data_IF_858655865771
#
_entry.id   IF_858655865771
#
_cell.length_a   1.000
_cell.length_b   1.000
_cell.length_c   1.000
_cell.angle_alpha   90.00
_cell.angle_beta   90.00
_cell.angle_gamma   90.00
#
_symmetry.space_group_name_H-M   'P 1'
#
loop_
_entity.id
_entity.type
_entity.pdbx_description
1 polymer ?
#
# COMPACT_ATOMS: atom_id res chain seq x y z
N UNK A 1 -34.46 -16.97 16.29
CA UNK A 1 -32.91 -16.94 17.07
C UNK A 1 -31.77 -17.19 16.11
N UNK A 2 -30.70 -16.69 16.33
CA UNK A 2 -29.76 -16.61 15.90
C UNK A 2 -29.03 -17.81 16.63
N UNK A 3 -28.03 -18.35 15.64
CA UNK A 3 -27.04 -19.35 16.10
C UNK A 3 -26.29 -18.94 17.27
N UNK A 4 -26.08 -19.67 18.37
CA UNK A 4 -25.00 -18.96 18.93
C UNK A 4 -24.46 -20.17 19.46
N UNK A 5 -22.56 -20.16 19.98
CA UNK A 5 -21.65 -21.33 19.81
C UNK A 5 -20.77 -20.96 21.51
N UNK A 6 -20.95 -21.79 22.30
CA UNK A 6 -20.71 -20.63 23.60
C UNK A 6 -20.92 -19.49 23.91
N UNK A 7 -22.33 -19.15 23.59
CA UNK A 7 -23.04 -17.78 24.56
C UNK A 7 -22.35 -16.40 23.20
N UNK A 8 -22.06 -16.94 22.23
CA UNK A 8 -21.32 -15.89 21.40
C UNK A 8 -22.09 -16.17 20.10
N UNK A 9 -23.00 -15.16 19.58
CA UNK A 9 -23.74 -14.89 18.03
C UNK A 9 -22.53 -15.54 16.66
N UNK A 10 -23.24 -16.39 15.69
CA UNK A 10 -22.11 -16.53 15.00
C UNK A 10 -22.49 -16.01 13.74
N UNK A 11 -21.54 -15.39 13.14
CA UNK A 11 -22.29 -15.13 11.57
C UNK A 11 -22.00 -15.91 10.85
N UNK A 12 -22.61 -15.62 9.07
CA UNK A 12 -22.48 -16.44 7.93
C UNK A 12 -20.65 -17.44 7.80
N UNK A 13 -20.17 -16.41 7.84
CA UNK A 13 -18.38 -16.71 7.69
C UNK A 13 -17.85 -17.00 9.00
N UNK A 14 -18.41 -16.78 9.81
CA UNK A 14 -18.20 -17.83 11.54
C UNK A 14 -18.22 -19.42 11.34
N UNK A 15 -19.29 -19.58 11.08
CA UNK A 15 -20.22 -21.03 10.62
C UNK A 15 -19.40 -21.75 9.56
N UNK A 16 -19.38 -21.08 8.61
CA UNK A 16 -18.12 -21.88 7.44
C UNK A 16 -17.41 -22.73 8.14
N UNK A 17 -16.38 -22.04 8.69
CA UNK A 17 -14.94 -22.01 9.92
C UNK A 17 -15.72 -23.07 10.63
N UNK A 18 -16.68 -23.21 11.39
CA UNK A 18 -17.06 -23.99 12.43
C UNK A 18 -17.42 -25.60 11.81
N UNK A 19 -18.16 -25.31 10.40
CA UNK A 19 -18.29 -26.60 9.82
C UNK A 19 -17.09 -27.40 9.13
N UNK A 20 -16.34 -26.15 8.44
CA UNK A 20 -14.98 -26.94 8.43
C UNK A 20 -14.21 -27.51 9.64
N UNK A 21 -14.21 -26.87 10.52
CA UNK A 21 -13.49 -27.66 11.91
C UNK A 21 -13.84 -28.86 12.13
N UNK A 22 -14.99 -29.27 12.68
CA UNK A 22 -15.99 -29.80 13.11
C UNK A 22 -15.98 -31.48 11.85
N UNK A 23 -15.70 -31.36 10.66
CA UNK A 23 -16.31 -32.10 9.72
C UNK A 23 -14.38 -33.00 9.77
N UNK A 24 -13.56 -31.99 9.87
CA UNK A 24 -12.04 -32.47 9.95
C UNK A 24 -12.14 -33.62 11.25
N UNK A 25 -13.17 -32.96 12.01
CA UNK A 25 -12.47 -34.43 13.63
C UNK A 25 -13.00 -35.41 13.36
N UNK A 26 -14.35 -35.29 12.59
CA UNK A 26 -15.17 -37.05 11.96
C UNK A 26 -14.35 -37.57 10.91
N UNK A 27 -13.64 -37.00 9.58
CA UNK A 27 -12.58 -37.86 8.84
C UNK A 27 -12.04 -38.87 9.24
N UNK A 28 -11.44 -39.25 10.90
CA UNK A 28 -11.13 -40.64 11.66
C UNK A 28 -11.87 -41.49 11.70
N UNK A 29 -11.17 -43.44 11.60
CA UNK A 29 -11.97 -44.14 11.74
C UNK A 29 -13.04 -44.63 13.54
N UNK A 30 -12.45 -43.75 14.20
CA UNK A 30 -12.93 -43.84 15.48
C UNK A 30 -13.51 -42.23 15.96
N UNK A 31 -14.94 -42.54 16.65
CA UNK A 31 -15.52 -41.28 16.85
C UNK A 31 -14.32 -40.14 18.11
N UNK A 32 -14.08 -39.35 17.71
CA UNK A 32 -13.23 -38.61 18.31
C UNK A 32 -13.36 -38.07 19.92
N UNK A 33 -12.64 -38.22 20.75
CA UNK A 33 -12.79 -38.52 22.40
C UNK A 33 -13.35 -36.72 22.88
N UNK A 34 -14.11 -36.69 23.44
CA UNK A 34 -14.33 -35.34 24.15
C UNK A 34 -13.41 -34.52 24.24
N UNK A 35 -12.35 -34.56 24.66
CA UNK A 35 -11.18 -33.78 24.78
C UNK A 35 -10.60 -33.42 23.07
N UNK A 36 -10.74 -34.14 22.27
CA UNK A 36 -10.18 -33.50 20.96
C UNK A 36 -11.25 -32.74 20.67
N UNK A 37 -12.62 -33.00 20.84
CA UNK A 37 -13.84 -32.20 20.21
C UNK A 37 -13.65 -30.68 20.97
N UNK A 38 -13.38 -30.46 22.38
CA UNK A 38 -12.95 -28.82 22.78
C UNK A 38 -11.65 -28.45 22.37
N UNK A 39 -10.67 -29.14 22.02
CA UNK A 39 -9.72 -28.34 21.58
C UNK A 39 -9.82 -27.94 20.28
N UNK A 40 -10.22 -28.60 19.33
CA UNK A 40 -10.45 -28.29 18.29
C UNK A 40 -11.88 -26.59 17.99
N UNK A 41 -12.29 -26.92 18.98
CA UNK A 41 -13.52 -25.43 18.80
C UNK A 41 -12.84 -24.35 19.45
N UNK A 42 -11.84 -24.84 20.12
CA UNK A 42 -10.50 -23.65 20.63
C UNK A 42 -9.77 -23.22 19.79
N UNK A 43 -8.88 -24.02 19.33
CA UNK A 43 -8.57 -23.56 17.72
C UNK A 43 -9.62 -22.87 16.42
N UNK A 44 -10.45 -23.13 16.76
CA UNK A 44 -11.32 -22.68 15.68
C UNK A 44 -11.81 -21.62 15.71
N UNK A 45 -12.18 -21.36 17.57
CA UNK A 45 -12.30 -19.79 17.79
C UNK A 45 -11.41 -18.92 17.80
N UNK A 46 -9.92 -19.62 18.19
CA UNK A 46 -8.67 -18.22 18.22
C UNK A 46 -8.13 -18.34 16.66
N UNK A 47 -8.85 -19.29 15.55
CA UNK A 47 -8.42 -18.55 14.10
C UNK A 47 -9.60 -17.54 13.65
N UNK A 48 -10.93 -17.87 14.11
CA UNK A 48 -11.67 -16.72 13.83
C UNK A 48 -11.83 -15.48 14.52
N UNK A 49 -10.72 -15.31 15.57
CA UNK A 49 -10.42 -14.24 16.38
C UNK A 49 -9.34 -13.28 15.55
N UNK A 50 -8.52 -14.62 14.97
CA UNK A 50 -7.31 -13.77 14.68
C UNK A 50 -7.81 -13.16 13.12
N UNK A 51 -8.91 -14.08 12.42
CA UNK A 51 -9.08 -13.44 11.04
C UNK A 51 -9.89 -12.40 11.16
N UNK A 52 -10.57 -12.13 12.58
CA UNK A 52 -11.33 -11.33 12.08
C UNK A 52 -10.64 -10.03 12.80
N UNK A 53 -9.58 -9.98 13.68
CA UNK A 53 -8.46 -8.61 13.84
C UNK A 53 -7.79 -8.70 12.77
N UNK A 54 -7.12 -9.42 11.75
CA UNK A 54 -6.19 -9.04 10.79
C UNK A 54 -7.44 -8.36 9.79
N UNK A 55 -8.93 -8.78 9.32
CA UNK A 55 -9.25 -8.13 8.58
C UNK A 55 -9.35 -6.65 9.19
N UNK A 56 -9.77 -6.19 10.65
CA UNK A 56 -9.95 -4.96 10.93
C UNK A 56 -8.30 -4.13 10.61
N UNK A 57 -7.09 -4.49 10.37
CA UNK A 57 -5.77 -4.06 10.19
C UNK A 57 -5.62 -4.10 8.79
N UNK A 58 -5.85 -4.90 7.81
CA UNK A 58 -6.22 -4.74 6.67
C UNK A 58 -7.08 -3.87 5.76
N UNK A 59 -8.27 -3.71 6.69
CA UNK A 59 -9.20 -2.73 6.01
C UNK A 59 -8.93 -0.93 6.07
N UNK A 60 -8.21 -0.92 8.00
CA UNK A 60 -7.79 0.37 8.04
C UNK A 60 -6.68 1.12 7.19
N UNK A 61 -5.64 -0.05 7.19
CA UNK A 61 -4.91 0.19 5.91
C UNK A 61 -5.36 0.48 4.64
N UNK A 62 -6.04 -0.34 4.11
CA UNK A 62 -6.40 -0.28 3.04
C UNK A 62 -7.39 1.08 2.55
N UNK A 63 -8.11 1.64 3.94
CA UNK A 63 -8.37 3.07 3.94
C UNK A 63 -7.68 4.42 3.67
N UNK A 64 -6.55 3.99 4.01
CA UNK A 64 -5.12 4.79 4.18
C UNK A 64 -4.27 4.86 2.93
N UNK A 65 -3.77 3.92 2.85
CA UNK A 65 -2.47 3.74 1.68
C UNK A 65 -3.01 2.55 0.29
N UNK A 66 -4.43 2.07 0.09
CA UNK A 66 -5.27 1.47 -1.01
C UNK A 66 -5.19 2.22 -1.81
N UNK A 67 -5.34 1.02 -3.12
CA UNK A 67 -5.44 1.75 -4.44
C UNK A 67 -5.18 2.80 -4.99
N UNK A 68 -6.60 3.43 -4.40
CA UNK A 68 -7.39 4.12 -4.87
C UNK A 68 -6.52 6.21 -4.44
N UNK A 69 -5.63 5.53 -3.17
CA UNK A 69 -5.30 6.46 -2.63
C UNK A 69 -3.93 7.15 -2.91
N UNK A 70 -3.43 8.50 -2.40
CA UNK A 70 -2.08 9.20 -3.01
C UNK A 70 -0.97 8.67 -2.42
N UNK A 71 0.21 8.51 -2.60
CA UNK A 71 1.28 8.32 -2.08
C UNK A 71 1.23 8.85 -0.21
N UNK A 72 1.93 8.04 0.93
CA UNK A 72 1.85 8.71 1.79
C UNK A 72 3.73 8.19 2.25
N UNK A 73 4.18 9.39 3.14
CA UNK A 73 5.44 8.96 3.51
C UNK A 73 5.61 8.19 4.56
N UNK A 74 6.76 7.40 4.64
CA UNK A 74 7.18 6.64 5.53
C UNK A 74 6.74 6.98 6.71
N UNK A 75 7.12 8.09 7.52
CA UNK A 75 7.07 8.02 8.77
C UNK A 75 5.40 8.34 8.91
N UNK A 76 4.49 8.96 8.30
CA UNK A 76 3.71 8.54 8.32
C UNK A 76 2.41 7.07 8.33
N UNK A 77 3.12 6.21 7.34
CA UNK A 77 2.57 5.04 7.09
C UNK A 77 3.52 4.18 8.39
N UNK A 78 3.96 4.68 8.95
CA UNK A 78 4.60 3.80 10.17
C UNK A 78 3.97 3.82 11.07
N UNK A 79 3.48 5.37 11.49
CA UNK A 79 2.26 6.18 12.27
C UNK A 79 1.03 5.16 12.42
N UNK A 80 0.75 5.35 10.96
CA UNK A 80 -0.88 4.61 10.81
C UNK A 80 -0.26 3.03 11.25
N UNK A 81 0.51 2.04 10.58
CA UNK A 81 0.93 0.97 10.96
C UNK A 81 0.96 0.48 12.17
N UNK A 82 1.35 1.55 13.43
CA UNK A 82 1.53 0.99 14.64
C UNK A 82 -0.09 1.14 15.15
N UNK A 83 -0.78 2.19 14.76
CA UNK A 83 -2.04 2.53 15.31
C UNK A 83 -3.06 1.64 15.16
N UNK A 84 -2.98 1.14 14.15
CA UNK A 84 -3.64 0.23 13.40
C UNK A 84 -3.34 -1.56 14.07
N UNK A 85 -2.07 -1.50 13.87
CA UNK A 85 -1.70 -2.97 14.83
C UNK A 85 -2.11 -2.82 16.05
N UNK A 86 -2.29 -1.91 16.93
CA UNK A 86 -2.73 -2.12 18.16
C UNK A 86 -4.02 -2.13 18.11
N UNK A 87 -4.49 -1.37 17.22
CA UNK A 87 -6.21 -2.01 17.23
C UNK A 87 -6.84 -3.47 16.88
N UNK A 88 -5.73 -4.29 16.40
CA UNK A 88 -6.35 -5.35 15.97
C UNK A 88 -5.68 -6.15 16.91
N UNK A 89 -4.57 -6.05 17.54
CA UNK A 89 -4.08 -6.92 18.93
C UNK A 89 -5.18 -6.90 20.44
N UNK A 90 -5.39 -5.08 20.27
CA UNK A 90 -6.54 -5.16 21.14
C UNK A 90 -7.51 -5.75 21.23
N UNK A 91 -8.38 -5.53 19.88
CA UNK A 91 -9.37 -6.25 20.10
C UNK A 91 -9.48 -7.70 20.02
N UNK A 92 -7.92 -8.80 18.77
CA UNK A 92 -7.99 -10.02 18.96
C UNK A 92 -8.24 -10.42 20.54
N UNK A 93 -7.09 -9.48 21.64
CA UNK A 93 -7.58 -10.20 22.86
C UNK A 93 -8.85 -9.72 23.54
N UNK A 94 -9.33 -8.62 23.08
CA UNK A 94 -10.72 -8.53 23.89
C UNK A 94 -11.76 -9.42 23.33
N UNK A 95 -11.46 -10.71 22.31
CA UNK A 95 -12.11 -11.28 22.03
C UNK A 95 -12.61 -13.04 23.17
N UNK A 96 -13.76 -13.15 22.78
CA UNK A 96 -13.45 -13.97 24.25
C UNK A 96 -13.28 -15.81 23.55
N UNK A 97 -12.36 -16.02 24.23
CA UNK A 97 -11.61 -17.11 23.69
C UNK A 97 -11.72 -18.42 24.32
N UNK A 98 -11.66 -19.51 23.93
CA UNK A 98 -11.44 -21.07 24.77
C UNK A 98 -9.54 -21.05 24.84
N UNK A 99 -9.48 -22.19 25.54
CA UNK A 99 -8.17 -22.60 26.00
C UNK A 99 -7.59 -21.94 27.14
N UNK A 100 -7.40 -20.75 27.17
CA UNK A 100 -6.62 -20.54 28.36
C UNK A 100 -5.62 -19.32 27.47
N UNK A 101 -5.09 -18.43 28.22
CA UNK A 101 -4.11 -17.22 27.81
C UNK A 101 -2.73 -17.90 26.98
N UNK A 102 -2.32 -19.18 27.17
CA UNK A 102 -0.95 -19.71 26.96
C UNK A 102 -1.89 -20.47 25.51
N UNK A 103 -2.63 -21.04 25.26
CA UNK A 103 -3.34 -21.05 23.82
C UNK A 103 -3.29 -20.09 22.87
N UNK A 104 -4.05 -19.34 23.60
CA UNK A 104 -4.56 -17.87 22.67
C UNK A 104 -2.65 -17.29 22.50
N UNK A 105 -2.07 -17.37 23.32
CA UNK A 105 -0.88 -16.65 22.86
C UNK A 105 0.13 -17.22 21.41
N UNK A 106 -0.31 -18.34 21.42
CA UNK A 106 0.56 -18.74 20.02
C UNK A 106 -0.35 -18.28 18.69
N UNK A 107 -1.55 -18.03 18.58
CA UNK A 107 -2.04 -17.56 17.91
C UNK A 107 -2.10 -15.67 17.56
N UNK A 108 -2.19 -15.07 18.81
CA UNK A 108 -1.19 -13.92 19.08
C UNK A 108 -0.59 -13.60 18.05
N UNK A 109 0.65 -14.65 18.33
CA UNK A 109 2.00 -14.66 17.78
C UNK A 109 2.08 -14.37 16.09
N UNK A 110 1.55 -15.62 15.89
CA UNK A 110 1.09 -15.85 14.14
C UNK A 110 0.36 -14.64 13.50
N UNK A 111 -0.58 -14.20 14.23
CA UNK A 111 -1.35 -12.74 13.56
C UNK A 111 -0.73 -11.27 14.10
N UNK A 112 0.77 -11.59 14.82
CA UNK A 112 1.68 -10.25 14.28
C UNK A 112 2.47 -10.21 13.48
N UNK A 113 2.88 -11.48 13.13
CA UNK A 113 3.44 -12.49 11.79
C UNK A 113 2.98 -11.47 10.60
N UNK A 114 1.62 -12.30 11.23
CA UNK A 114 1.01 -12.10 9.44
C UNK A 114 0.48 -10.56 9.09
N UNK A 115 0.52 -9.83 10.31
CA UNK A 115 0.44 -8.45 9.94
C UNK A 115 1.47 -7.40 9.80
N UNK A 116 2.58 -8.57 9.88
CA UNK A 116 4.05 -7.51 9.51
C UNK A 116 4.12 -7.87 8.08
N UNK A 117 4.17 -9.13 7.52
CA UNK A 117 4.01 -9.66 6.17
C UNK A 117 3.29 -8.78 5.25
N UNK A 118 1.64 -8.16 5.59
CA UNK A 118 0.84 -7.22 5.27
C UNK A 118 1.74 -6.20 5.37
N UNK A 119 2.08 -5.44 6.28
CA UNK A 119 2.89 -4.58 6.14
C UNK A 119 3.73 -4.21 5.67
N UNK A 120 5.04 -5.03 5.37
CA UNK A 120 5.66 -4.98 3.57
C UNK A 120 5.42 -4.69 2.52
N UNK A 121 3.96 -5.53 2.36
CA UNK A 121 3.43 -5.59 0.91
C UNK A 121 2.43 -3.97 1.10
N UNK A 122 2.28 -3.70 1.88
CA UNK A 122 1.67 -2.17 2.02
C UNK A 122 2.57 -1.23 2.27
N UNK A 123 3.84 -1.47 2.42
CA UNK A 123 5.24 -0.30 2.30
C UNK A 123 5.57 -0.57 0.55
N UNK A 124 5.43 -1.66 0.25
CA UNK A 124 5.47 -1.52 -1.08
C UNK A 124 4.60 -1.64 -2.30
N UNK A 125 3.65 -1.90 -2.14
CA UNK A 125 2.48 -0.97 -2.91
C UNK A 125 2.50 0.64 -2.52
N UNK A 126 2.59 1.05 -1.26
CA UNK A 126 2.84 2.64 -1.53
C UNK A 126 4.16 2.83 -2.20
N UNK A 127 5.17 2.23 -2.34
CA UNK A 127 6.42 2.71 -3.06
C UNK A 127 6.78 2.89 -4.06
N UNK A 128 5.30 1.73 -4.40
CA UNK A 128 5.31 1.94 -6.57
C UNK A 128 4.18 2.97 -6.98
N UNK A 129 3.57 3.62 -5.88
CA UNK A 129 2.71 4.75 -6.36
C UNK A 129 3.69 5.93 -6.87
N UNK A 130 4.70 5.91 -5.88
CA UNK A 130 5.69 6.68 -5.96
C UNK A 130 6.31 7.07 -7.56
N UNK A 131 6.66 5.87 -7.73
CA UNK A 131 7.43 5.24 -8.91
C UNK A 131 6.08 5.55 -10.18
N UNK A 132 5.18 6.07 -10.08
CA UNK A 132 4.10 5.97 -11.35
C UNK A 132 3.81 7.45 -11.15
N UNK A 133 3.92 8.44 -10.41
CA UNK A 133 4.30 9.59 -10.33
C UNK A 133 6.06 10.86 -10.43
N UNK A 134 6.79 9.37 -10.40
CA UNK A 134 8.24 9.40 -10.71
C UNK A 134 8.08 9.82 -12.28
N UNK A 135 7.69 9.19 -12.80
CA UNK A 135 7.09 9.21 -14.53
C UNK A 135 6.41 10.42 -15.24
N UNK A 136 5.85 11.00 -14.22
CA UNK A 136 5.41 12.71 -15.22
C UNK A 136 6.45 13.55 -15.55
N UNK A 137 7.13 13.73 -14.41
CA UNK A 137 8.58 14.79 -14.77
C UNK A 137 8.96 14.81 -15.91
N UNK A 138 9.32 13.07 -16.34
CA UNK A 138 10.46 13.31 -17.11
C UNK A 138 9.56 13.29 -18.58
N UNK A 139 8.64 12.61 -18.51
CA UNK A 139 7.66 13.33 -19.90
C UNK A 139 6.94 14.50 -20.14
N UNK A 140 6.98 15.70 -18.92
CA UNK A 140 6.51 16.81 -19.11
C UNK A 140 7.94 17.79 -19.43
N UNK A 141 9.17 17.21 -19.43
CA UNK A 141 10.21 17.51 -19.38
C UNK A 141 10.64 17.03 -21.31
N UNK A 142 10.52 16.04 -21.56
CA UNK A 142 10.60 15.60 -22.96
C UNK A 142 9.73 16.30 -24.16
N UNK A 143 8.14 16.26 -23.28
CA UNK A 143 7.62 16.67 -24.19
C UNK A 143 7.87 18.45 -24.70
N UNK A 144 8.23 19.58 -23.40
CA UNK A 144 8.72 20.78 -23.91
C UNK A 144 10.14 20.29 -24.66
N UNK A 145 10.85 19.54 -24.56
CA UNK A 145 12.10 19.57 -25.12
C UNK A 145 11.99 19.96 -26.87
N UNK A 146 11.03 18.47 -26.76
CA UNK A 146 10.16 18.55 -28.29
C UNK A 146 9.64 19.66 -28.83
N UNK A 147 8.56 20.22 -28.02
CA UNK A 147 8.05 20.86 -28.59
C UNK A 147 8.96 22.65 -28.94
N UNK A 148 9.89 22.41 -28.02
CA UNK A 148 10.99 23.74 -27.85
C UNK A 148 11.90 23.63 -29.44
N UNK A 149 11.77 22.15 -29.36
CA UNK A 149 12.85 22.03 -30.84
C UNK A 149 12.30 22.19 -32.09
N UNK A 150 11.06 21.45 -31.81
CA UNK A 150 9.79 22.14 -33.32
C UNK A 150 9.89 23.54 -33.80
N UNK A 151 10.10 24.31 -32.36
CA UNK A 151 9.82 25.76 -33.17
C UNK A 151 11.06 26.24 -32.90
N UNK A 152 12.23 25.75 -32.43
CA UNK A 152 13.38 26.25 -33.05
C UNK A 152 13.58 26.05 -34.71
N UNK A 153 13.12 24.90 -35.12
CA UNK A 153 13.55 24.35 -36.42
C UNK A 153 12.57 25.73 -37.10
N UNK A 154 11.14 25.14 -37.01
CA UNK A 154 10.02 26.54 -37.56
C UNK A 154 10.91 28.35 -37.55
N UNK A 155 11.39 28.88 -36.74
CA UNK A 155 11.97 29.82 -36.51
C UNK A 155 13.27 30.05 -37.28
N UNK A 156 14.12 29.18 -37.55
CA UNK A 156 15.07 28.55 -38.34
C UNK A 156 14.96 28.95 -39.60
N UNK A 157 13.92 28.59 -39.77
CA UNK A 157 13.49 28.21 -41.08
C UNK A 157 12.76 29.67 -41.76
N UNK A 158 12.26 30.12 -40.85
CA UNK A 158 11.80 31.98 -41.41
C UNK A 158 13.18 32.92 -41.01
N UNK A 159 14.12 32.22 -40.66
CA UNK A 159 15.36 33.41 -41.35
C UNK A 159 15.29 33.76 -39.73
N UNK A 160 14.90 33.63 -38.49
CA UNK A 160 15.08 34.37 -36.93
C UNK A 160 15.66 33.54 -36.40
N UNK A 161 17.82 34.00 -36.94
CA UNK A 161 18.37 32.83 -35.94
C UNK A 161 18.62 33.00 -34.72
N UNK A 162 18.66 34.23 -34.27
CA UNK A 162 18.76 34.76 -33.08
C UNK A 162 17.28 34.10 -32.12
N UNK A 163 16.43 33.88 -32.62
CA UNK A 163 15.69 33.20 -31.85
C UNK A 163 14.76 32.14 -31.62
N UNK A 164 16.21 30.86 -33.10
CA UNK A 164 16.01 30.16 -32.96
C UNK A 164 17.13 29.17 -31.76
N UNK A 165 17.76 30.32 -32.02
CA UNK A 165 19.80 30.29 -31.11
C UNK A 165 19.22 30.32 -29.60
N UNK A 166 17.95 30.93 -29.11
CA UNK A 166 17.53 30.94 -27.96
C UNK A 166 16.42 29.87 -27.46
N UNK A 167 15.94 29.04 -28.16
CA UNK A 167 15.44 28.38 -28.42
C UNK A 167 16.30 26.66 -27.50
N UNK A 168 17.25 26.91 -28.63
CA UNK A 168 18.34 25.46 -28.74
C UNK A 168 18.64 25.85 -27.19
N UNK A 169 19.26 26.77 -26.97
CA UNK A 169 19.70 27.12 -25.38
C UNK A 169 18.71 26.83 -24.31
N UNK A 170 17.49 27.18 -24.87
CA UNK A 170 16.14 26.29 -23.69
C UNK A 170 16.18 24.53 -23.52
N UNK A 171 16.52 24.23 -24.92
CA UNK A 171 16.27 23.03 -25.00
C UNK A 171 17.53 22.32 -24.26
N UNK A 172 18.74 23.17 -24.42
CA UNK A 172 19.96 22.55 -23.65
C UNK A 172 19.60 22.63 -22.09
N UNK A 173 19.01 23.43 -21.63
CA UNK A 173 18.90 23.74 -20.19
C UNK A 173 17.50 22.81 -19.56
N UNK A 174 16.91 22.49 -20.28
CA UNK A 174 16.01 21.10 -19.96
C UNK A 174 16.91 19.84 -20.29
N UNK A 175 17.57 19.55 -21.08
CA UNK A 175 18.58 18.52 -20.99
C UNK A 175 19.45 17.99 -19.96
N UNK A 176 19.83 19.13 -19.34
CA UNK A 176 20.80 19.19 -18.76
C UNK A 176 19.80 19.11 -16.47
N UNK A 177 18.33 19.79 -16.90
CA UNK A 177 17.89 18.94 -16.07
C UNK A 177 17.42 17.86 -15.91
N UNK A 178 17.01 17.15 -16.91
CA UNK A 178 16.09 15.93 -17.21
C UNK A 178 17.43 15.03 -16.62
N UNK A 179 18.85 15.22 -17.63
CA UNK A 179 19.76 14.32 -16.77
C UNK A 179 19.80 14.35 -15.34
N UNK A 180 19.87 15.55 -14.84
CA UNK A 180 20.23 15.88 -13.46
C UNK A 180 19.19 15.24 -12.60
N UNK A 181 18.26 15.53 -12.96
CA UNK A 181 16.86 14.79 -12.40
C UNK A 181 17.12 13.10 -12.49
N UNK A 182 16.71 12.58 -13.44
CA UNK A 182 17.69 11.48 -13.76
C UNK A 182 18.68 10.44 -13.13
N UNK A 183 19.73 11.20 -12.89
CA UNK A 183 20.93 10.89 -11.95
C UNK A 183 20.62 11.03 -10.05
N UNK A 184 19.79 12.44 -9.88
CA UNK A 184 19.19 12.20 -8.49
C UNK A 184 18.20 11.12 -8.35
N UNK A 185 17.34 10.16 -9.09
CA UNK A 185 16.95 9.61 -9.03
C UNK A 185 17.46 8.25 -8.49
N UNK A 186 18.40 7.90 -9.45
CA UNK A 186 19.42 6.55 -9.70
C UNK A 186 20.35 6.61 -8.25
N UNK A 187 21.20 7.98 -8.06
CA UNK A 187 21.94 7.76 -7.01
C UNK A 187 21.56 8.25 -5.55
N UNK A 188 20.35 8.75 -5.86
CA UNK A 188 19.56 9.24 -3.89
C UNK A 188 20.00 10.44 -4.15
N UNK A 189 20.75 10.83 -3.71
CA UNK A 189 21.87 11.86 -3.62
C UNK A 189 21.17 13.48 -3.94
N UNK A 190 21.28 14.42 -3.19
CA UNK A 190 19.90 15.59 -3.69
C UNK A 190 18.78 15.82 -3.90
N UNK A 191 17.67 14.91 -2.61
CA UNK A 191 16.61 14.81 -3.31
C UNK A 191 15.48 16.05 -2.86
N UNK A 192 16.26 17.45 -2.51
CA UNK A 192 16.04 18.62 -2.47
C UNK A 192 15.69 19.34 -4.10
N UNK A 193 16.78 18.98 -4.86
CA UNK A 193 16.84 19.46 -6.11
C UNK A 193 15.98 19.02 -6.84
N UNK A 194 15.81 17.27 -6.72
CA UNK A 194 14.63 16.77 -7.28
C UNK A 194 13.52 17.15 -7.37
N UNK A 195 13.12 17.48 -6.32
CA UNK A 195 11.84 18.16 -5.91
C UNK A 195 11.36 19.48 -6.47
N UNK A 196 12.34 19.97 -6.40
CA UNK A 196 12.43 21.60 -7.31
C UNK A 196 11.94 21.63 -8.82
N UNK A 197 12.31 20.49 -9.08
CA UNK A 197 12.78 19.86 -10.75
C UNK A 197 11.19 19.19 -10.84
N UNK A 198 10.40 18.67 -9.98
CA UNK A 198 9.07 18.04 -9.85
C UNK A 198 8.30 18.95 -10.00
N UNK A 199 8.59 19.98 -8.46
CA UNK A 199 7.10 20.88 -8.87
C UNK A 199 7.28 22.27 -10.01
N UNK A 200 8.70 22.25 -10.65
CA UNK A 200 8.38 23.32 -11.87
C UNK A 200 7.62 22.99 -13.09
N UNK A 201 8.01 20.88 -13.23
CA UNK A 201 6.88 19.78 -13.58
C UNK A 201 6.00 20.08 -13.44
N UNK A 202 5.45 20.22 -12.45
CA UNK A 202 3.81 20.10 -12.46
C UNK A 202 3.15 21.14 -12.41
N UNK A 203 3.48 22.80 -12.03
CA UNK A 203 3.53 23.89 -12.69
C UNK A 203 2.91 23.92 -13.62
N UNK A 204 4.04 23.61 -14.69
CA UNK A 204 4.45 23.70 -16.43
C UNK A 204 2.82 23.02 -16.75
N UNK A 205 3.01 21.19 -15.94
CA UNK A 205 1.90 20.25 -16.64
C UNK A 205 0.34 21.26 -16.34
N UNK A 206 0.42 21.97 -14.96
CA UNK A 206 -0.98 22.92 -14.21
C UNK A 206 -1.75 23.65 -15.38
N UNK A 207 -0.70 24.16 -15.86
CA UNK A 207 -0.71 25.11 -17.12
C UNK A 207 -1.29 24.95 -18.32
N UNK A 208 -0.99 24.15 -18.66
CA UNK A 208 -1.27 23.46 -19.68
C UNK A 208 -2.15 22.69 -19.71
N UNK A 209 -2.89 22.20 -18.91
CA UNK A 209 -4.01 21.33 -18.26
C UNK A 209 -5.14 22.14 -17.86
N UNK A 210 -5.10 23.41 -17.24
CA UNK A 210 -5.94 24.31 -17.10
C UNK A 210 -6.29 25.49 -17.90
N UNK A 211 -5.39 25.43 -19.35
CA UNK A 211 -5.70 26.24 -20.68
C UNK A 211 -6.71 25.39 -21.54
N UNK A 212 -7.33 24.27 -20.65
CA UNK A 212 -7.78 23.18 -22.63
C UNK A 212 -9.09 23.17 -21.45
#
# INVERSE_FOLDING_TARGET
MEKEINGSKVTCRGLLEYFKAYIKIYQGEDLPHPKSMLQATAEANNLAAAASAKDIYYNNMEEVCGGEKPYLSPDILEEKHCEFRQLALDHFKKTKKMGGKDFSLRYQQELEEEIRELYENFCKHNGSKNVFSTFRTPAVLFTGIAALYIASGLTGFIGLEVVAQLFNCMVGLLLIALLTWGYIRYSGQYRELGGAIDSGAAYVLEQVSGAT
#
